data_IF_690360614253
#
_entry.id   IF_690360614253
#
_cell.length_a   1.000
_cell.length_b   1.000
_cell.length_c   1.000
_cell.angle_alpha   90.00
_cell.angle_beta   90.00
_cell.angle_gamma   90.00
#
_symmetry.space_group_name_H-M   'P 1'
#
loop_
_entity.id
_entity.type
_entity.pdbx_description
1 polymer ?
#
# COMPACT_ATOMS: atom_id res chain seq x y z
N UNK A 1 2.54 9.49 -34.90
CA UNK A 1 2.51 8.26 -33.94
C UNK A 1 1.18 7.75 -33.55
N UNK A 2 0.20 7.20 -33.81
CA UNK A 2 -1.15 7.15 -33.73
C UNK A 2 -1.18 6.79 -31.80
N UNK A 3 -2.34 7.04 -31.62
CA UNK A 3 -2.68 7.02 -29.96
C UNK A 3 -2.04 5.46 -29.43
N UNK A 4 -2.68 4.69 -30.76
CA UNK A 4 -2.45 3.13 -30.32
C UNK A 4 -1.44 2.62 -30.59
N UNK A 5 -0.61 2.87 -30.70
CA UNK A 5 1.14 2.91 -31.43
C UNK A 5 1.92 3.47 -29.14
N UNK A 6 1.59 4.72 -29.69
CA UNK A 6 1.10 5.16 -28.07
C UNK A 6 1.08 4.24 -26.79
N UNK A 7 -0.21 3.92 -26.71
CA UNK A 7 -0.62 3.27 -25.64
C UNK A 7 0.43 1.82 -25.42
N UNK A 8 0.25 0.93 -26.51
CA UNK A 8 1.52 -0.18 -26.58
C UNK A 8 2.66 -0.01 -26.28
N UNK A 9 3.38 1.57 -26.11
CA UNK A 9 4.73 1.35 -25.92
C UNK A 9 4.67 1.66 -24.08
N UNK A 10 3.61 2.21 -23.85
CA UNK A 10 2.98 2.62 -22.30
C UNK A 10 3.46 1.62 -21.62
N UNK A 11 2.50 0.85 -21.80
CA UNK A 11 2.09 -0.45 -21.65
C UNK A 11 3.27 -1.45 -21.43
N UNK A 12 4.47 -1.21 -22.91
CA UNK A 12 5.36 -2.29 -22.47
C UNK A 12 6.40 -1.70 -21.46
N UNK A 13 6.46 -0.44 -21.69
CA UNK A 13 7.27 0.03 -20.31
C UNK A 13 6.75 -0.02 -19.16
N UNK A 14 5.82 0.07 -18.86
CA UNK A 14 5.33 -0.19 -17.61
C UNK A 14 5.72 -1.67 -16.96
N UNK A 15 5.16 -2.72 -17.91
CA UNK A 15 5.59 -3.83 -17.77
C UNK A 15 6.52 -4.41 -17.48
N UNK A 16 7.43 -3.73 -17.88
CA UNK A 16 9.36 -3.90 -17.97
C UNK A 16 9.83 -3.06 -16.72
N UNK A 17 9.25 -2.43 -16.07
CA UNK A 17 9.32 -1.61 -15.05
C UNK A 17 9.32 -2.24 -13.95
N UNK A 18 7.81 -2.88 -13.46
CA UNK A 18 7.31 -3.58 -12.75
C UNK A 18 8.58 -5.31 -12.90
N UNK A 19 8.19 -5.88 -14.05
CA UNK A 19 9.14 -7.03 -13.66
C UNK A 19 10.44 -6.92 -13.56
N UNK A 20 10.98 -5.44 -13.36
CA UNK A 20 12.40 -5.28 -13.08
C UNK A 20 12.35 -5.11 -11.41
N UNK A 21 11.25 -4.17 -11.36
CA UNK A 21 10.70 -4.42 -9.44
C UNK A 21 10.77 -5.58 -8.64
N UNK A 22 10.49 -6.69 -9.63
CA UNK A 22 10.25 -7.75 -8.49
C UNK A 22 10.88 -8.42 -8.94
N UNK A 23 11.74 -8.54 -9.70
CA UNK A 23 13.47 -9.10 -9.54
C UNK A 23 14.30 -8.72 -8.85
N UNK A 24 14.19 -7.46 -8.17
CA UNK A 24 15.00 -7.13 -7.37
C UNK A 24 14.16 -7.05 -6.01
N UNK A 25 13.40 -7.73 -5.51
CA UNK A 25 12.73 -8.23 -4.71
C UNK A 25 12.62 -9.07 -4.33
N UNK A 26 12.71 -10.10 -5.42
CA UNK A 26 13.23 -11.50 -5.22
C UNK A 26 14.54 -11.90 -4.87
N UNK A 27 15.46 -10.88 -4.72
CA UNK A 27 16.75 -10.43 -4.68
C UNK A 27 17.22 -10.05 -3.36
N UNK A 28 15.90 -9.60 -2.41
CA UNK A 28 15.98 -8.88 -1.42
C UNK A 28 16.69 -7.41 -1.87
N UNK A 29 16.74 -6.48 -2.79
CA UNK A 29 17.59 -5.18 -3.23
C UNK A 29 16.51 -4.31 -3.14
N UNK A 30 16.17 -4.23 -2.25
CA UNK A 30 15.00 -3.03 -1.99
C UNK A 30 14.86 -2.19 -1.94
N UNK A 31 16.08 -1.37 -2.16
CA UNK A 31 16.38 -0.08 -2.43
C UNK A 31 17.02 0.52 -3.84
N UNK A 32 17.29 -0.55 -4.16
CA UNK A 32 17.16 -0.73 -5.70
C UNK A 32 16.03 -1.05 -6.60
N UNK A 33 15.09 -2.07 -6.05
CA UNK A 33 13.48 -1.75 -5.94
C UNK A 33 12.72 -0.20 -6.26
N UNK A 34 13.01 -0.09 -5.16
CA UNK A 34 12.35 1.46 -4.51
C UNK A 34 12.39 2.21 -5.25
N UNK A 35 13.85 2.43 -6.00
CA UNK A 35 14.26 3.37 -7.13
C UNK A 35 13.83 3.10 -8.14
N UNK A 36 13.32 2.21 -8.74
CA UNK A 36 12.70 1.74 -9.90
C UNK A 36 11.32 1.71 -9.56
N UNK A 37 10.56 1.53 -8.46
CA UNK A 37 8.93 1.84 -7.77
C UNK A 37 8.81 3.44 -8.04
N UNK A 38 10.13 4.49 -7.83
CA UNK A 38 9.66 5.67 -8.14
C UNK A 38 9.61 6.25 -9.40
N UNK A 39 10.62 5.13 -10.09
CA UNK A 39 10.46 5.56 -11.81
C UNK A 39 8.92 5.75 -12.15
N UNK A 40 8.46 4.43 -12.01
CA UNK A 40 6.92 4.03 -12.53
C UNK A 40 6.25 4.80 -11.79
N UNK A 41 6.23 5.31 -10.52
CA UNK A 41 5.14 5.97 -10.02
C UNK A 41 5.41 7.58 -11.16
N UNK A 42 6.68 7.95 -10.96
CA UNK A 42 6.41 8.96 -11.46
C UNK A 42 5.94 9.74 -13.33
N UNK A 43 6.59 8.28 -14.03
CA UNK A 43 6.13 7.63 -15.44
C UNK A 43 4.82 7.52 -15.54
N UNK A 44 3.89 6.62 -14.57
CA UNK A 44 2.34 6.70 -14.39
C UNK A 44 1.86 8.20 -14.15
N UNK A 45 2.15 8.85 -13.45
CA UNK A 45 2.17 10.12 -12.89
C UNK A 45 1.49 10.78 -14.24
N UNK A 46 3.00 11.06 -15.31
CA UNK A 46 2.90 11.25 -16.36
C UNK A 46 2.42 11.10 -17.30
N UNK A 47 1.70 9.91 -17.83
CA UNK A 47 1.17 9.03 -18.66
C UNK A 47 -0.03 9.09 -18.59
N UNK A 48 -0.41 9.70 -16.98
CA UNK A 48 -2.04 9.67 -16.54
C UNK A 48 -2.70 8.27 -16.44
N UNK A 49 -1.52 7.25 -16.17
CA UNK A 49 -2.30 5.94 -15.83
C UNK A 49 -2.37 5.45 -14.02
N UNK A 50 -3.17 5.73 -13.73
CA UNK A 50 -3.84 5.28 -12.23
C UNK A 50 -3.36 4.05 -11.59
N UNK A 51 -3.94 3.01 -12.42
CA UNK A 51 -3.20 1.67 -12.37
C UNK A 51 -1.73 1.48 -11.69
N UNK A 52 -0.69 1.46 -12.90
CA UNK A 52 0.67 1.68 -12.91
C UNK A 52 1.48 2.47 -11.64
N UNK A 53 0.54 3.47 -11.05
CA UNK A 53 0.98 4.30 -10.18
C UNK A 53 0.76 3.83 -8.78
N UNK A 54 -0.30 3.46 -9.04
CA UNK A 54 -0.96 2.62 -7.63
C UNK A 54 -0.03 0.99 -7.25
N UNK A 55 0.52 0.57 -8.71
CA UNK A 55 1.17 -0.31 -8.55
C UNK A 55 2.29 -0.32 -7.69
N UNK A 56 2.93 1.12 -8.33
CA UNK A 56 4.03 1.56 -7.93
C UNK A 56 4.41 1.96 -6.25
N UNK A 57 2.77 2.67 -6.01
CA UNK A 57 3.09 3.05 -4.61
C UNK A 57 2.77 1.70 -3.70
N UNK A 58 1.93 0.98 -4.31
CA UNK A 58 2.08 -0.97 -3.91
C UNK A 58 3.36 -1.16 -3.11
N UNK A 59 4.40 -1.17 -4.53
CA UNK A 59 5.74 -1.56 -3.58
C UNK A 59 6.65 -0.71 -3.11
N UNK A 60 6.46 0.52 -3.00
CA UNK A 60 7.24 1.70 -2.57
C UNK A 60 7.04 1.35 -0.61
N UNK A 61 5.57 1.38 -0.67
CA UNK A 61 4.77 1.13 1.22
C UNK A 61 5.70 -0.47 1.57
N UNK A 62 5.82 -1.41 0.74
CA UNK A 62 6.67 -2.33 1.31
C UNK A 62 7.75 -2.81 1.15
N UNK A 63 8.34 -2.13 0.40
CA UNK A 63 9.74 -1.58 0.52
C UNK A 63 10.58 -1.09 1.58
N UNK A 64 9.96 0.15 2.15
CA UNK A 64 9.99 0.99 2.97
C UNK A 64 9.93 0.08 4.31
N UNK A 65 9.25 -0.81 4.57
CA UNK A 65 9.20 -1.82 5.96
C UNK A 65 10.82 -2.59 5.44
N UNK A 66 11.14 -3.14 4.52
CA UNK A 66 12.39 -3.13 4.80
C UNK A 66 13.71 -2.61 4.74
N UNK A 67 13.65 -1.22 4.57
CA UNK A 67 14.38 -0.23 4.62
C UNK A 67 14.61 0.56 5.79
N UNK A 68 13.35 0.35 6.56
CA UNK A 68 12.84 1.27 8.04
C UNK A 68 13.03 2.59 7.91
N UNK A 69 11.93 2.65 6.62
CA UNK A 69 11.58 4.30 6.22
C UNK A 69 10.71 4.77 5.92
N UNK A 70 9.78 4.70 7.77
CA UNK A 70 8.39 4.25 8.17
C UNK A 70 7.66 5.38 7.46
N UNK A 71 8.58 7.29 7.33
CA UNK A 71 7.45 8.19 7.03
C UNK A 71 7.37 7.77 5.07
N UNK A 72 7.97 7.30 4.52
CA UNK A 72 7.92 7.01 3.42
C UNK A 72 6.87 6.12 3.22
N UNK A 73 6.87 5.06 3.96
CA UNK A 73 5.58 4.08 4.38
C UNK A 73 4.13 4.53 4.52
N UNK A 74 4.21 5.35 5.58
CA UNK A 74 3.45 6.35 5.46
C UNK A 74 2.23 7.41 4.73
N UNK A 75 3.66 7.87 3.92
CA UNK A 75 3.27 9.28 3.06
C UNK A 75 2.56 8.28 1.46
N UNK A 76 2.88 7.24 1.27
CA UNK A 76 2.95 6.29 -0.10
C UNK A 76 0.99 5.49 0.20
N UNK A 77 1.48 4.65 1.83
CA UNK A 77 0.08 4.59 2.48
C UNK A 77 -1.48 5.04 2.10
N UNK A 78 -0.85 6.35 2.61
CA UNK A 78 -2.52 7.43 3.26
C UNK A 78 -2.85 7.97 1.39
N UNK A 79 -1.72 8.52 0.25
CA UNK A 79 -1.53 8.67 -0.57
C UNK A 79 -2.67 7.34 -1.62
N UNK A 80 -2.37 6.85 -1.30
CA UNK A 80 -2.72 4.92 -2.02
C UNK A 80 -4.52 5.10 -2.18
N UNK A 81 -4.29 5.23 -0.27
CA UNK A 81 -5.85 5.16 0.42
C UNK A 81 -6.62 5.83 -0.50
N UNK A 82 -5.88 7.48 -0.74
CA UNK A 82 -6.95 8.88 -0.90
C UNK A 82 -7.34 8.50 -2.65
N UNK A 83 -6.60 7.16 -3.41
CA UNK A 83 -6.95 7.26 -4.94
C UNK A 83 -8.09 5.47 -4.40
N UNK A 84 -8.04 4.93 -4.07
CA UNK A 84 -8.40 4.06 -3.96
C UNK A 84 -10.29 3.94 -3.01
N UNK A 85 -10.12 5.17 -2.13
CA UNK A 85 -11.42 5.87 -1.62
C UNK A 85 -12.20 6.80 -2.11
N UNK A 86 -11.45 7.31 -3.66
CA UNK A 86 -12.40 8.26 -4.30
C UNK A 86 -12.10 8.07 -5.22
N UNK A 87 -13.32 7.54 -6.15
CA UNK A 87 -13.03 7.52 -7.74
C UNK A 87 -12.86 8.71 -8.52
N UNK A 88 -13.24 9.99 -7.96
CA UNK A 88 -13.40 11.44 -8.53
C UNK A 88 -11.78 11.79 -8.87
N UNK A 89 -11.54 11.39 -7.14
CA UNK A 89 -9.83 11.58 -7.50
C UNK A 89 -8.98 10.77 -8.09
N UNK A 90 -9.69 9.41 -8.94
CA UNK A 90 -8.79 8.60 -9.51
C UNK A 90 -8.81 9.03 -11.00
N UNK A 91 -10.34 9.87 -11.08
CA UNK A 91 -10.55 9.81 -12.43
C UNK A 91 -9.99 12.00 -12.77
N UNK A 92 -9.47 12.16 -11.70
CA UNK A 92 -8.68 13.24 -12.28
C UNK A 92 -7.29 13.17 -12.66
N UNK A 93 -6.65 12.26 -12.21
CA UNK A 93 -5.91 11.72 -12.85
C UNK A 93 -5.64 11.02 -13.88
N UNK A 94 -6.84 10.08 -14.13
CA UNK A 94 -7.50 9.23 -15.37
C UNK A 94 -8.29 9.28 -15.93
N UNK A 95 -9.16 9.98 -16.54
CA UNK A 95 -10.52 10.67 -16.56
C UNK A 95 -11.50 9.32 -17.52
N UNK A 96 -10.52 8.07 -18.59
CA UNK A 96 -11.15 7.57 -18.51
C UNK A 96 -11.40 6.49 -18.63
N UNK A 97 -10.08 6.05 -17.13
CA UNK A 97 -10.07 4.44 -16.18
C UNK A 97 -11.84 3.97 -16.48
N UNK A 98 -11.26 2.54 -16.78
CA UNK A 98 -12.19 1.53 -17.01
C UNK A 98 -13.29 1.84 -15.85
N UNK A 99 -14.53 1.95 -15.21
CA UNK A 99 -15.14 1.32 -14.16
C UNK A 99 -14.76 0.26 -13.56
N UNK A 100 -14.33 -0.96 -14.35
CA UNK A 100 -14.56 -2.31 -14.24
C UNK A 100 -13.10 -2.61 -13.26
N UNK A 101 -11.60 -1.49 -14.21
CA UNK A 101 -10.49 -2.17 -13.86
C UNK A 101 -10.54 -1.29 -12.34
N UNK A 102 -11.28 -0.24 -12.18
CA UNK A 102 -11.40 0.69 -10.76
C UNK A 102 -11.40 -0.18 -9.99
N UNK A 103 -12.75 -0.58 -9.98
CA UNK A 103 -13.27 -1.65 -8.84
C UNK A 103 -12.55 -2.73 -8.48
N UNK A 104 -11.84 -3.58 -9.82
CA UNK A 104 -11.06 -4.41 -9.51
C UNK A 104 -9.68 -4.18 -8.52
N UNK A 105 -8.84 -3.15 -8.66
CA UNK A 105 -7.81 -2.71 -7.91
C UNK A 105 -8.46 -2.11 -6.50
N UNK A 106 -9.24 -1.42 -6.53
CA UNK A 106 -9.71 -1.03 -5.10
C UNK A 106 -10.11 -2.44 -4.31
N UNK A 107 -11.12 -3.71 -5.09
CA UNK A 107 -10.92 -4.81 -4.08
C UNK A 107 -9.73 -5.55 -4.00
N UNK A 108 -8.64 -5.60 -4.90
CA UNK A 108 -7.43 -5.88 -4.97
C UNK A 108 -7.27 -5.33 -3.41
N UNK A 109 -6.49 -4.06 -3.72
CA UNK A 109 -5.44 -3.44 -2.88
C UNK A 109 -5.70 -2.98 -1.58
N UNK A 110 -7.16 -2.65 -1.84
CA UNK A 110 -7.55 -1.13 -0.41
C UNK A 110 -7.26 -1.71 1.03
N UNK A 111 -7.53 -3.20 1.24
CA UNK A 111 -7.42 -3.64 2.28
C UNK A 111 -5.91 -3.62 2.77
N UNK A 112 -5.11 -4.16 2.02
CA UNK A 112 -3.54 -3.85 2.09
C UNK A 112 -2.29 -2.52 2.25
N UNK A 113 -3.40 -1.37 1.63
CA UNK A 113 -3.07 -0.36 2.10
C UNK A 113 -2.76 0.43 3.42
N UNK A 114 -4.24 -0.45 4.10
CA UNK A 114 -4.93 0.06 5.11
C UNK A 114 -3.70 -0.81 5.92
N UNK A 115 -3.28 -2.21 5.28
CA UNK A 115 -2.62 -3.13 6.42
C UNK A 115 -1.10 -2.07 6.38
N UNK A 116 -0.32 -1.88 5.46
CA UNK A 116 0.81 -0.96 5.34
C UNK A 116 0.42 -0.17 6.22
N UNK A 117 -0.29 1.38 6.36
CA UNK A 117 -0.33 2.05 7.13
C UNK A 117 -0.70 1.63 8.27
N UNK A 118 -1.43 1.01 9.30
CA UNK A 118 -1.04 0.06 10.02
C UNK A 118 0.17 -0.64 10.63
N UNK A 119 1.17 -1.11 9.80
CA UNK A 119 2.45 -1.30 9.67
C UNK A 119 3.63 -0.26 10.33
N UNK A 120 3.19 0.80 9.38
CA UNK A 120 4.15 1.82 9.90
C UNK A 120 3.39 2.85 10.74
N UNK A 121 2.25 2.62 11.29
CA UNK A 121 2.10 3.61 12.40
C UNK A 121 2.71 2.90 13.54
N UNK A 122 2.16 1.54 13.72
CA UNK A 122 2.86 0.79 14.79
C UNK A 122 4.70 0.45 14.89
N UNK A 123 5.18 1.17 13.93
CA UNK A 123 6.72 1.29 13.92
C UNK A 123 7.21 2.48 14.45
N UNK A 124 6.17 3.31 14.43
CA UNK A 124 6.35 4.90 14.54
C UNK A 124 6.04 5.08 16.15
N UNK A 125 5.03 4.85 16.42
CA UNK A 125 3.91 5.47 17.72
C UNK A 125 4.13 3.96 18.63
N UNK A 126 4.61 2.86 18.13
CA UNK A 126 3.55 1.64 19.03
C UNK A 126 3.11 0.90 18.86
N UNK A 127 3.25 -0.32 19.44
CA UNK A 127 1.89 -1.29 18.56
C UNK A 127 0.86 -1.29 19.69
N UNK A 128 0.78 -0.37 20.59
CA UNK A 128 -0.33 -0.26 21.35
C UNK A 128 -1.03 1.18 21.35
N UNK A 129 -0.19 2.06 19.83
CA UNK A 129 -1.02 3.26 19.82
C UNK A 129 -1.94 3.61 19.41
N UNK A 130 -2.88 4.72 19.67
CA UNK A 130 -4.73 5.01 19.33
C UNK A 130 -4.27 4.68 17.39
N UNK A 131 -3.26 5.44 17.18
CA UNK A 131 -3.59 5.41 15.29
C UNK A 131 -3.11 4.09 14.74
N UNK A 132 -2.55 2.96 15.68
CA UNK A 132 -2.88 1.45 15.05
C UNK A 132 -4.15 1.24 15.50
N UNK A 133 -5.11 1.05 16.45
CA UNK A 133 -6.29 0.78 16.85
C UNK A 133 -7.06 0.88 15.62
N UNK A 134 -7.28 2.55 15.07
CA UNK A 134 -7.92 3.36 14.28
C UNK A 134 -7.79 2.61 12.82
N UNK A 135 -6.00 2.05 12.36
CA UNK A 135 -5.90 1.96 10.93
C UNK A 135 -6.74 0.47 11.33
N UNK A 136 -6.82 -0.73 12.66
CA UNK A 136 -6.80 -1.79 11.73
C UNK A 136 -8.53 -1.81 12.77
N UNK A 137 -9.24 -0.69 12.69
CA UNK A 137 -10.77 -0.78 12.53
C UNK A 137 -11.14 -0.39 11.25
N UNK A 138 -10.76 0.76 10.60
CA UNK A 138 -10.69 1.09 9.59
C UNK A 138 -10.74 0.24 8.04
N UNK A 139 -9.63 -0.52 8.64
CA UNK A 139 -8.97 -2.03 7.48
C UNK A 139 -9.94 -3.18 7.65
N UNK A 140 -10.37 -3.08 8.80
CA UNK A 140 -11.09 -4.61 9.00
C UNK A 140 -12.81 -3.93 8.34
N UNK A 141 -13.30 -2.56 8.48
CA UNK A 141 -14.19 -1.68 7.69
C UNK A 141 -14.31 -1.86 6.04
N UNK A 142 -13.12 -2.00 5.62
CA UNK A 142 -12.60 -1.46 4.26
C UNK A 142 -13.01 -3.53 3.84
N UNK A 143 -12.13 -4.40 4.60
CA UNK A 143 -12.96 -6.06 4.26
C UNK A 143 -13.80 -6.12 3.90
N UNK A 144 -14.82 -5.77 5.11
CA UNK A 144 -16.12 -6.12 4.85
C UNK A 144 -16.75 -5.47 3.42
N UNK A 145 -16.60 -4.06 3.11
CA UNK A 145 -17.04 -3.86 1.95
C UNK A 145 -16.35 -3.72 0.89
N UNK A 146 -15.43 -4.24 0.70
CA UNK A 146 -14.68 -4.53 -0.56
C UNK A 146 -15.08 -6.47 -0.87
N UNK A 147 -15.49 -7.12 0.37
CA UNK A 147 -15.66 -8.58 0.24
C UNK A 147 -14.40 -9.61 0.06
N UNK A 148 -13.15 -8.28 0.24
CA UNK A 148 -11.72 -9.22 1.10
C UNK A 148 -11.23 -10.12 2.28
N UNK A 149 -12.35 -10.74 2.43
CA UNK A 149 -12.30 -10.92 3.94
C UNK A 149 -11.21 -12.11 4.62
N UNK A 150 -10.51 -12.68 4.19
CA UNK A 150 -9.01 -13.03 4.31
C UNK A 150 -8.04 -12.48 4.46
N UNK A 151 -8.07 -10.63 4.21
CA UNK A 151 -7.66 -9.57 4.73
C UNK A 151 -7.52 -9.10 6.32
N UNK A 152 -8.74 -9.71 6.63
CA UNK A 152 -9.63 -9.49 8.06
C UNK A 152 -8.48 -10.35 8.72
N UNK A 153 -7.16 -11.20 8.48
CA UNK A 153 -6.46 -11.98 9.34
C UNK A 153 -5.03 -10.78 9.52
N UNK A 154 -4.83 -10.16 8.29
CA UNK A 154 -3.65 -9.74 8.49
C UNK A 154 -4.27 -8.19 10.18
N UNK A 155 -5.02 -7.97 9.96
CA UNK A 155 -5.75 -6.83 11.31
C UNK A 155 -6.00 -7.40 12.80
N UNK A 156 -6.20 -8.91 12.45
CA UNK A 156 -6.31 -9.75 13.66
C UNK A 156 -4.86 -9.87 14.39
N UNK A 157 -3.49 -10.38 13.77
CA UNK A 157 -2.59 -9.98 14.05
C UNK A 157 -1.89 -9.64 14.72
N UNK A 158 -2.04 -7.69 14.39
CA UNK A 158 -1.69 -6.84 15.14
C UNK A 158 -2.97 -6.37 16.01
N UNK A 159 -4.20 -7.02 16.38
CA UNK A 159 -4.68 -6.60 17.50
C UNK A 159 -4.21 -7.83 18.65
N UNK A 160 -3.28 -8.49 18.34
CA UNK A 160 -2.67 -9.81 19.02
C UNK A 160 -1.35 -8.83 19.67
N UNK A 161 -1.07 -8.66 18.74
CA UNK A 161 0.69 -7.79 18.73
C UNK A 161 0.43 -6.65 19.96
N UNK A 162 -0.80 -5.72 19.70
CA UNK A 162 -1.34 -5.05 20.64
C UNK A 162 -1.22 -5.29 22.12
N UNK A 163 -2.11 -6.31 22.47
CA UNK A 163 -2.00 -7.08 23.66
C UNK A 163 -0.94 -7.65 24.36
N UNK A 164 0.11 -7.47 23.35
CA UNK A 164 1.28 -8.62 23.67
C UNK A 164 2.50 -7.17 23.66
N UNK A 165 2.38 -6.31 23.29
CA UNK A 165 3.04 -5.10 23.20
C UNK A 165 3.94 -4.74 24.55
N UNK A 166 5.47 -4.91 24.52
CA UNK A 166 6.17 -4.85 25.88
C UNK A 166 5.65 -2.73 26.03
N UNK A 167 5.27 -1.98 25.51
CA UNK A 167 5.13 -0.70 26.41
C UNK A 167 3.68 -1.03 27.03
N UNK A 168 3.08 -2.28 26.94
CA UNK A 168 1.80 -2.12 28.05
C UNK A 168 2.63 -2.49 29.62
N UNK A 169 2.81 -1.24 30.42
CA UNK A 169 3.08 -0.99 31.50
C UNK A 169 2.31 -1.64 32.44
N UNK A 170 1.03 -2.01 31.98
CA UNK A 170 0.23 -3.22 32.69
C UNK A 170 0.21 -4.35 32.79
N UNK A 171 0.31 -4.80 31.76
CA UNK A 171 1.07 -6.57 31.39
C UNK A 171 2.48 -6.51 31.74
N UNK A 172 3.75 -5.55 31.77
CA UNK A 172 5.12 -5.69 32.06
C UNK A 172 4.57 -5.98 33.30
N UNK A 173 4.24 -5.33 34.55
CA UNK A 173 3.99 -5.19 35.77
C UNK A 173 2.99 -6.75 36.36
N UNK A 174 2.36 -7.52 35.43
CA UNK A 174 1.83 -8.40 35.83
C UNK A 174 2.77 -9.53 35.55
N UNK A 175 3.76 -9.68 34.60
CA UNK A 175 4.76 -10.80 34.70
C UNK A 175 5.87 -10.30 35.05
N UNK A 176 6.30 -9.18 35.99
CA UNK A 176 7.43 -8.89 36.54
C UNK A 176 6.90 -9.17 38.40
N UNK A 177 5.86 -9.78 38.49
CA UNK A 177 5.88 -9.97 39.76
C UNK A 177 5.98 -11.43 40.41
#
# INVERSE_FOLDING_TARGET
MTDEFRNLDVEQHTSELIDRINELRDQCRYRSSSRISRELRRFAKTEKQIIPYLHANFYLMNDAQSLLDVETGIEVAVDTIAFLESEEKARKLQPDLPEDHYYHTVSWMSSCAYDNLATHTAEKEGYNSDGVHDCINDGIQVCRRTGKLECVTCFREYATDVYRAADDLDMALHYAR
#
